data_IF_053598078065
#
_entry.id   IF_053598078065
#
_cell.length_a   1.000
_cell.length_b   1.000
_cell.length_c   1.000
_cell.angle_alpha   90.00
_cell.angle_beta   90.00
_cell.angle_gamma   90.00
#
_symmetry.space_group_name_H-M   'P 1'
#
loop_
_entity.id
_entity.type
_entity.pdbx_description
1 polymer ?
#
# COMPACT_ATOMS: atom_id res chain seq x y z
N UNK A 1 -21.46 -12.76 3.86
CA UNK A 1 -20.06 -13.07 3.16
C UNK A 1 -18.96 -13.21 3.84
N UNK A 2 -18.55 -14.38 3.49
CA UNK A 2 -17.27 -14.58 4.68
C UNK A 2 -15.93 -13.92 4.22
N UNK A 3 -15.33 -13.44 4.72
CA UNK A 3 -13.97 -12.61 3.80
C UNK A 3 -13.89 -11.22 3.77
N UNK A 4 -14.60 -10.21 4.13
CA UNK A 4 -15.25 -8.90 3.48
C UNK A 4 -14.23 -8.23 4.32
N UNK A 5 -14.24 -8.30 5.88
CA UNK A 5 -13.27 -7.82 7.01
C UNK A 5 -12.06 -8.02 6.55
N UNK A 6 -11.51 -8.90 5.75
CA UNK A 6 -10.27 -9.12 5.43
C UNK A 6 -9.75 -8.48 3.75
N UNK A 7 -11.08 -8.06 3.46
CA UNK A 7 -10.54 -7.12 1.99
C UNK A 7 -10.57 -6.27 2.62
N UNK A 8 -11.24 -5.04 3.47
CA UNK A 8 -11.31 -4.08 4.26
C UNK A 8 -9.80 -3.35 4.70
N UNK A 9 -9.49 -4.62 6.20
CA UNK A 9 -7.96 -4.73 5.98
C UNK A 9 -7.13 -4.40 5.10
N UNK A 10 -6.95 -5.33 4.35
CA UNK A 10 -5.58 -5.26 2.72
C UNK A 10 -5.90 -3.97 2.58
N UNK A 11 -7.23 -3.73 1.84
CA UNK A 11 -7.49 -2.33 1.05
C UNK A 11 -6.83 -1.05 1.92
N UNK A 12 -7.27 -1.07 3.50
CA UNK A 12 -7.12 -0.07 4.17
C UNK A 12 -5.13 -0.15 4.59
N UNK A 13 -5.13 -1.22 4.46
CA UNK A 13 -2.97 -1.33 5.25
C UNK A 13 -2.64 -0.66 4.00
N UNK A 14 -2.54 -1.28 2.82
CA UNK A 14 -1.71 -1.33 1.55
C UNK A 14 -1.79 -0.03 0.66
N UNK A 15 -3.38 0.91 1.29
CA UNK A 15 -3.32 2.33 0.49
C UNK A 15 -2.89 3.06 1.20
N UNK A 16 -2.45 2.49 3.32
CA UNK A 16 -2.40 3.57 4.33
C UNK A 16 -0.76 3.57 3.57
N UNK A 17 0.14 2.21 3.75
CA UNK A 17 1.16 2.35 3.67
C UNK A 17 1.88 2.94 2.29
N UNK A 18 1.31 2.53 0.96
CA UNK A 18 1.40 3.77 0.22
C UNK A 18 1.83 4.83 0.21
N UNK A 19 0.70 5.27 0.97
CA UNK A 19 0.55 7.14 1.35
C UNK A 19 1.69 7.54 2.12
N UNK A 20 1.58 6.80 3.37
CA UNK A 20 2.90 6.74 4.58
C UNK A 20 4.44 6.97 3.81
N UNK A 21 4.44 5.95 3.25
CA UNK A 21 5.90 6.02 2.66
C UNK A 21 6.37 7.11 1.49
N UNK A 22 5.40 7.63 0.50
CA UNK A 22 5.07 8.22 -0.04
C UNK A 22 5.62 9.77 1.11
N UNK A 23 4.69 10.12 1.78
CA UNK A 23 5.00 11.21 2.61
C UNK A 23 6.57 10.81 3.54
N UNK A 24 7.02 9.78 4.08
CA UNK A 24 8.43 9.80 4.24
C UNK A 24 9.65 9.65 3.37
N UNK A 25 9.17 9.86 2.05
CA UNK A 25 10.42 10.13 1.22
C UNK A 25 10.14 11.51 0.71
N UNK A 26 8.96 12.04 0.68
CA UNK A 26 8.84 13.72 0.78
C UNK A 26 9.42 14.22 1.69
N UNK A 27 9.56 13.91 3.20
CA UNK A 27 10.09 14.44 4.18
C UNK A 27 11.40 14.37 3.85
N UNK A 28 12.27 12.70 3.67
CA UNK A 28 13.58 12.94 3.64
C UNK A 28 14.59 13.68 2.18
N UNK A 29 13.54 14.12 1.35
CA UNK A 29 13.84 15.06 0.44
C UNK A 29 15.13 13.91 -0.54
N UNK A 30 15.84 15.02 -1.16
CA UNK A 30 16.82 14.10 -1.82
C UNK A 30 17.28 12.84 -1.40
N UNK A 31 17.94 12.90 0.28
CA UNK A 31 18.39 11.99 0.98
C UNK A 31 18.00 10.56 0.78
N UNK A 32 16.15 10.34 0.74
CA UNK A 32 15.32 9.59 0.62
C UNK A 32 15.22 9.00 -0.39
N UNK A 33 16.12 9.00 -1.38
CA UNK A 33 16.62 7.97 -2.96
C UNK A 33 17.71 7.49 -2.50
N UNK A 34 18.27 7.30 -1.26
CA UNK A 34 19.10 6.66 -0.91
C UNK A 34 19.11 5.27 -0.99
N UNK A 35 19.37 4.32 -1.88
CA UNK A 35 19.20 2.98 -1.23
C UNK A 35 19.76 2.08 -0.07
N UNK A 36 19.65 0.99 -0.24
CA UNK A 36 19.73 -0.04 0.96
C UNK A 36 21.22 -0.48 1.00
N UNK A 37 21.63 0.01 1.95
CA UNK A 37 23.43 -0.25 1.96
C UNK A 37 24.59 0.74 1.68
N UNK A 38 23.80 2.12 0.95
CA UNK A 38 24.61 3.63 0.63
C UNK A 38 24.81 3.93 2.38
N UNK A 39 25.92 4.37 2.53
CA UNK A 39 26.59 4.69 3.78
C UNK A 39 25.64 5.94 4.46
N UNK A 40 24.93 7.28 3.37
CA UNK A 40 24.81 8.05 3.98
C UNK A 40 23.41 7.90 3.72
N UNK A 41 22.53 6.65 3.74
CA UNK A 41 21.05 6.39 3.46
C UNK A 41 20.35 6.76 4.70
N UNK A 42 19.09 7.33 5.21
CA UNK A 42 18.60 8.02 6.32
C UNK A 42 17.96 6.67 6.55
N UNK A 43 18.11 6.04 7.75
CA UNK A 43 18.12 4.91 8.28
C UNK A 43 18.16 3.72 7.45
N UNK A 44 19.61 3.78 7.14
CA UNK A 44 20.11 2.69 6.34
C UNK A 44 19.19 2.56 5.32
N UNK A 45 18.64 3.48 4.63
CA UNK A 45 17.89 3.22 3.10
C UNK A 45 16.64 2.58 3.18
N UNK A 46 16.33 2.25 4.58
CA UNK A 46 14.56 1.85 4.76
C UNK A 46 13.45 2.90 3.64
N UNK A 47 13.49 3.95 3.93
CA UNK A 47 13.27 5.04 3.13
C UNK A 47 12.57 4.84 1.91
N UNK A 48 13.69 4.52 0.84
CA UNK A 48 13.60 3.73 -0.39
C UNK A 48 12.99 2.61 -1.12
N UNK A 49 13.56 2.05 -0.10
CA UNK A 49 12.83 0.59 -0.08
C UNK A 49 11.36 0.49 0.67
N UNK A 50 11.05 0.74 1.72
CA UNK A 50 9.37 1.12 1.63
C UNK A 50 8.69 1.79 0.66
N UNK A 51 9.08 2.57 0.27
CA UNK A 51 8.70 3.74 -1.33
C UNK A 51 8.96 3.11 -2.32
N UNK A 52 9.92 1.97 -3.06
CA UNK A 52 9.79 1.03 -4.05
C UNK A 52 8.33 -0.04 -3.41
N UNK A 53 8.73 -0.61 -2.64
CA UNK A 53 7.84 -1.97 -2.00
C UNK A 53 5.97 -1.61 -2.30
N UNK A 54 6.14 -0.44 -1.93
CA UNK A 54 4.76 0.08 -1.11
C UNK A 54 3.22 -0.13 -2.28
N UNK A 55 3.87 0.53 -3.52
CA UNK A 55 2.67 0.08 -4.66
C UNK A 55 2.20 -1.01 -4.82
N UNK A 56 3.43 -1.97 -4.97
CA UNK A 56 3.19 -3.49 -5.10
C UNK A 56 2.07 -4.33 -4.04
N UNK A 57 2.00 -3.53 -3.02
CA UNK A 57 1.36 -4.38 -1.60
C UNK A 57 -0.07 -3.82 -2.19
N UNK A 58 -0.72 -2.82 -3.37
CA UNK A 58 -1.78 -2.55 -3.90
C UNK A 58 -2.56 -3.47 -4.78
N UNK A 59 -1.19 -4.32 -4.83
CA UNK A 59 -1.81 -5.82 -6.15
C UNK A 59 -1.82 -6.93 -5.69
N UNK A 60 -0.53 -7.63 -5.64
CA UNK A 60 -0.53 -8.73 -4.73
C UNK A 60 -1.72 -9.21 -3.68
N UNK A 61 -2.16 -10.40 -3.31
CA UNK A 61 -3.18 -10.72 -2.65
C UNK A 61 -4.69 -10.17 -3.37
N UNK A 62 -4.81 -9.96 -4.03
CA UNK A 62 -5.74 -8.98 -4.87
C UNK A 62 -5.59 -7.37 -5.04
N UNK A 63 -5.80 -7.07 -6.31
CA UNK A 63 -6.09 -5.51 -6.37
C UNK A 63 -6.54 -4.68 -5.58
N UNK A 64 -6.33 -3.79 -5.29
CA UNK A 64 -7.43 -2.31 -4.67
C UNK A 64 -8.71 -2.10 -4.78
N UNK A 65 -8.63 -2.32 -6.61
CA UNK A 65 -10.26 -1.99 -7.16
C UNK A 65 -11.15 -3.71 -6.98
N UNK A 66 -10.17 -4.75 -7.08
CA UNK A 66 -10.67 -6.28 -6.34
C UNK A 66 -11.45 -5.85 -5.23
N UNK A 67 -10.62 -6.06 -4.12
CA UNK A 67 -11.15 -5.71 -2.92
C UNK A 67 -12.09 -4.32 -2.61
N UNK A 68 -12.36 -3.51 -3.45
CA UNK A 68 -13.24 -2.43 -3.11
C UNK A 68 -14.68 -2.98 -3.59
N UNK A 69 -14.85 -4.12 -4.65
CA UNK A 69 -15.79 -4.57 -5.69
C UNK A 69 -16.18 -5.83 -4.43
N UNK A 70 -15.27 -6.29 -3.65
CA UNK A 70 -15.90 -7.63 -2.25
C UNK A 70 -16.11 -6.78 -1.90
N UNK A 71 -15.72 -5.74 -0.94
CA UNK A 71 -16.98 -4.78 0.18
C UNK A 71 -18.28 -4.30 -0.66
N UNK A 72 -18.23 -3.72 -1.81
CA UNK A 72 -19.13 -3.30 -2.08
C UNK A 72 -20.39 -4.69 -2.42
N UNK A 73 -19.89 -5.34 -2.90
CA UNK A 73 -20.49 -6.62 -2.82
C UNK A 73 -21.32 -7.15 -2.06
N UNK A 74 -19.98 -7.47 -0.98
CA UNK A 74 -20.42 -8.36 0.20
C UNK A 74 -20.94 -7.40 1.52
N UNK A 75 -20.39 -6.12 1.89
CA UNK A 75 -21.14 -5.27 2.86
C UNK A 75 -21.92 -4.68 2.69
N UNK A 76 -21.90 -3.61 1.34
CA UNK A 76 -22.75 -3.00 0.99
C UNK A 76 -23.86 -3.35 0.50
N UNK A 77 -23.90 -4.26 -0.66
CA UNK A 77 -25.00 -5.06 -1.22
C UNK A 77 -25.37 -4.79 -2.52
N UNK A 78 -24.19 -4.08 -3.01
CA UNK A 78 -24.82 -3.48 -4.28
C UNK A 78 -24.54 -4.92 -5.39
N UNK A 79 -24.94 -4.93 -6.30
CA UNK A 79 -24.79 -5.55 -7.63
C UNK A 79 -23.06 -5.76 -8.61
N UNK A 80 -23.01 -6.96 -8.31
CA UNK A 80 -21.74 -7.17 -9.77
C UNK A 80 -21.47 -5.90 -10.39
N UNK A 81 -20.37 -5.59 -10.79
CA UNK A 81 -20.56 -4.24 -11.71
C UNK A 81 -19.57 -5.68 -12.50
N UNK A 82 -19.36 -5.14 -14.00
CA UNK A 82 -19.19 -6.29 -14.91
C UNK A 82 -17.75 -5.67 -15.49
#
# INVERSE_FOLDING_TARGET
>A
MFGVEGSMTKLFASESYKKHSKWFIDMAGADGLLYLGEEDAPVGGVIDEHFRHAPVTTIYGGTSEISRNLIAEGLLGLPRTR
#
